data_IF_164152666849
#
_entry.id   IF_164152666849
#
_cell.length_a   1.000
_cell.length_b   1.000
_cell.length_c   1.000
_cell.angle_alpha   90.00
_cell.angle_beta   90.00
_cell.angle_gamma   90.00
#
_symmetry.space_group_name_H-M   'P 1'
#
loop_
_entity.id
_entity.type
_entity.pdbx_description
1 polymer ?
#
# COMPACT_ATOMS: atom_id res chain seq x y z
N UNK A 1 1.12 4.69 -35.37
CA UNK A 1 -0.34 5.19 -34.22
C UNK A 1 -0.60 3.58 -33.50
N UNK A 2 -0.26 3.01 -32.36
CA UNK A 2 0.40 3.77 -30.89
C UNK A 2 1.11 2.08 -30.40
N UNK A 3 2.61 2.65 -29.97
CA UNK A 3 2.72 1.82 -28.85
C UNK A 3 1.66 1.86 -27.92
N UNK A 4 0.75 1.13 -27.80
CA UNK A 4 0.00 0.94 -26.71
C UNK A 4 0.51 0.03 -25.20
N UNK A 5 0.95 -0.63 -25.34
CA UNK A 5 1.55 -1.77 -24.89
C UNK A 5 2.81 -2.00 -23.99
N UNK A 6 3.41 -0.36 -24.04
CA UNK A 6 4.54 -0.27 -22.99
C UNK A 6 3.97 -0.45 -21.51
N UNK A 7 3.77 -1.79 -21.09
CA UNK A 7 3.22 -1.78 -19.96
C UNK A 7 4.57 -1.99 -19.12
N UNK A 8 5.71 -2.46 -19.67
CA UNK A 8 7.36 -2.42 -19.74
C UNK A 8 7.43 -1.44 -18.11
N UNK A 9 7.18 -1.10 -17.38
CA UNK A 9 7.53 0.00 -16.37
C UNK A 9 6.49 0.20 -15.81
N UNK A 10 7.18 -0.85 -14.42
CA UNK A 10 6.51 -1.36 -13.58
C UNK A 10 5.04 -0.23 -13.15
N UNK A 11 3.78 -0.31 -13.53
CA UNK A 11 2.93 0.21 -13.47
C UNK A 11 2.57 -0.30 -12.11
N UNK A 12 2.63 -1.01 -11.21
CA UNK A 12 2.17 -1.78 -9.85
C UNK A 12 2.75 -1.05 -8.56
N UNK A 13 4.03 -0.54 -8.33
CA UNK A 13 4.67 -0.15 -7.52
C UNK A 13 4.05 1.61 -7.97
N UNK A 14 3.35 2.24 -8.44
CA UNK A 14 3.21 3.41 -8.72
C UNK A 14 1.94 3.02 -8.04
N UNK A 15 0.79 2.28 -8.27
CA UNK A 15 -0.79 1.82 -7.85
C UNK A 15 -0.71 1.92 -6.95
N UNK A 16 0.11 1.14 -6.04
CA UNK A 16 0.39 0.72 -4.42
C UNK A 16 0.60 2.41 -3.71
N UNK A 17 1.48 2.96 -4.63
CA UNK A 17 1.65 4.30 -4.31
C UNK A 17 0.49 5.24 -3.77
N UNK A 18 -0.22 4.83 -5.02
CA UNK A 18 -1.59 5.73 -4.77
C UNK A 18 -2.57 5.05 -3.73
N UNK A 19 -2.66 3.50 -3.73
CA UNK A 19 -3.51 3.12 -2.39
C UNK A 19 -2.99 3.67 -1.48
N UNK A 20 -2.13 3.79 -0.97
CA UNK A 20 -1.20 3.96 0.33
C UNK A 20 -1.06 4.97 0.75
N UNK A 21 -1.59 6.69 -0.11
CA UNK A 21 -1.99 7.84 0.19
C UNK A 21 -3.59 7.98 0.54
N UNK A 22 -4.74 7.39 -0.63
CA UNK A 22 -6.02 7.50 0.16
C UNK A 22 -6.06 6.21 1.49
N UNK A 23 -5.56 5.43 1.42
CA UNK A 23 -5.35 4.43 2.78
C UNK A 23 -5.05 5.58 4.13
N UNK A 24 -3.94 6.23 4.09
CA UNK A 24 -3.50 6.99 5.40
C UNK A 24 -4.60 8.11 5.04
N UNK A 25 -5.04 8.83 4.50
CA UNK A 25 -6.00 9.86 4.12
C UNK A 25 -7.38 9.37 4.40
N UNK A 26 -8.05 7.94 4.42
CA UNK A 26 -8.74 7.55 5.19
C UNK A 26 -8.93 7.20 6.53
N UNK A 27 -7.38 6.73 7.27
CA UNK A 27 -6.91 6.41 8.54
C UNK A 27 -7.24 8.15 9.37
N UNK A 28 -6.39 8.72 8.76
CA UNK A 28 -6.30 10.36 9.22
C UNK A 28 -7.83 10.75 9.54
N UNK A 29 -9.12 10.66 8.12
CA UNK A 29 -10.48 10.71 8.47
C UNK A 29 -11.15 10.25 9.46
N UNK A 30 -10.97 8.95 9.82
CA UNK A 30 -11.43 8.01 10.31
C UNK A 30 -11.14 7.99 11.71
N UNK A 31 -10.26 8.28 12.41
CA UNK A 31 -9.60 8.94 13.60
C UNK A 31 -9.97 10.35 13.95
N UNK A 32 -10.29 11.20 13.20
CA UNK A 32 -11.07 12.72 13.31
C UNK A 32 -12.16 12.46 13.22
N UNK A 33 -13.00 11.58 12.82
CA UNK A 33 -14.51 11.30 12.72
C UNK A 33 -14.72 10.11 14.17
N UNK A 34 -13.92 10.08 14.70
CA UNK A 34 -13.63 9.23 15.88
C UNK A 34 -13.84 10.07 17.38
N UNK A 35 -12.65 10.96 16.98
CA UNK A 35 -12.70 12.12 17.91
C UNK A 35 -13.97 12.84 18.06
N UNK A 36 -14.49 13.08 16.91
CA UNK A 36 -15.68 14.00 17.14
C UNK A 36 -16.79 13.29 17.92
N UNK A 37 -16.98 12.23 17.65
CA UNK A 37 -18.01 11.41 18.18
C UNK A 37 -17.91 10.88 19.77
N UNK A 38 -16.70 10.67 19.89
CA UNK A 38 -16.07 10.97 21.30
C UNK A 38 -16.30 11.86 22.09
N UNK A 39 -16.24 13.02 21.68
CA UNK A 39 -16.12 14.65 22.41
C UNK A 39 -17.88 14.76 22.30
N UNK A 40 -18.86 14.61 21.62
CA UNK A 40 -20.22 14.88 21.60
C UNK A 40 -20.52 13.83 22.43
N UNK A 41 -20.06 12.78 22.96
CA UNK A 41 -20.55 11.86 23.59
C UNK A 41 -20.55 11.94 25.29
N UNK A 42 -21.98 12.29 25.97
CA UNK A 42 -22.05 12.33 27.27
C UNK A 42 -21.50 11.63 28.40
N UNK A 43 -21.58 9.92 28.03
CA UNK A 43 -21.00 8.94 28.75
C UNK A 43 -19.87 8.42 28.14
N UNK A 44 -19.16 8.03 28.70
CA UNK A 44 -18.25 7.37 28.17
C UNK A 44 -16.85 7.68 26.68
N UNK A 45 -17.00 8.92 26.65
CA UNK A 45 -15.89 10.02 25.22
C UNK A 45 -14.47 9.96 26.05
N UNK A 46 -14.44 9.69 26.59
CA UNK A 46 -12.99 9.52 26.67
C UNK A 46 -11.79 7.87 26.75
N UNK A 47 -12.73 7.21 26.61
CA UNK A 47 -12.07 6.17 25.78
C UNK A 47 -12.39 6.42 24.04
N UNK A 48 -13.15 6.60 23.95
CA UNK A 48 -13.16 6.84 22.31
C UNK A 48 -12.31 7.76 21.98
N UNK A 49 -11.99 8.75 22.58
CA UNK A 49 -10.63 9.85 22.42
C UNK A 49 -9.77 9.47 22.70
N UNK A 50 -9.85 8.42 23.31
CA UNK A 50 -7.88 7.53 23.68
C UNK A 50 -7.90 6.99 21.90
N UNK A 51 -9.06 5.87 21.75
CA UNK A 51 -8.86 4.78 20.62
C UNK A 51 -8.83 5.63 19.49
N UNK A 52 -9.68 6.86 19.48
CA UNK A 52 -9.28 7.71 17.95
C UNK A 52 -7.72 8.12 17.93
N UNK A 53 -7.51 8.81 18.97
CA UNK A 53 -5.95 9.23 18.95
C UNK A 53 -4.80 8.05 18.19
N UNK A 54 -5.27 6.55 19.01
CA UNK A 54 -4.23 5.51 19.06
C UNK A 54 -4.77 5.20 17.67
N UNK A 55 -5.87 5.21 16.80
CA UNK A 55 -6.21 4.62 15.55
C UNK A 55 -5.23 5.70 14.42
N UNK A 56 -5.14 7.34 14.56
CA UNK A 56 -4.22 8.32 13.88
C UNK A 56 -2.72 7.55 14.15
N UNK A 57 -2.65 7.09 14.93
CA UNK A 57 -0.79 6.84 15.28
C UNK A 57 -0.81 5.45 14.43
N UNK A 58 -1.83 4.57 14.89
CA UNK A 58 -1.54 2.91 14.54
C UNK A 58 -1.65 2.55 12.97
N UNK A 59 -2.78 3.45 13.21
CA UNK A 59 -3.47 2.92 11.70
C UNK A 59 -2.29 3.59 10.36
N UNK A 60 -1.50 4.87 10.05
CA UNK A 60 -0.55 4.89 9.24
C UNK A 60 0.43 4.08 9.20
N UNK A 61 0.73 3.50 10.75
CA UNK A 61 1.87 2.13 10.56
C UNK A 61 1.47 1.40 9.93
N UNK A 62 0.17 0.80 10.48
CA UNK A 62 -0.41 -0.69 9.79
C UNK A 62 -0.60 -0.42 8.15
N UNK A 63 -0.97 0.62 7.55
CA UNK A 63 -0.95 1.01 6.27
C UNK A 63 0.41 1.30 5.57
N UNK A 64 1.89 1.44 6.36
CA UNK A 64 2.70 1.24 6.27
C UNK A 64 3.11 0.00 6.07
N UNK A 65 3.40 -0.80 6.85
CA UNK A 65 3.98 -2.45 6.84
C UNK A 65 2.80 -3.48 5.84
N UNK A 66 1.73 -2.83 5.57
CA UNK A 66 1.03 -3.61 4.47
C UNK A 66 1.57 -3.14 2.98
N UNK A 67 1.53 -1.78 2.52
CA UNK A 67 2.04 -1.47 1.79
C UNK A 67 3.16 -2.04 1.47
N UNK A 68 4.68 -2.11 2.54
CA UNK A 68 5.81 -2.44 2.11
C UNK A 68 5.79 -3.97 1.88
N UNK A 69 4.95 -4.88 2.18
CA UNK A 69 4.57 -6.22 1.73
C UNK A 69 4.16 -6.31 0.73
N UNK A 70 3.00 -5.89 0.14
CA UNK A 70 2.61 -5.43 -1.29
C UNK A 70 4.20 -5.23 -2.05
N UNK A 71 4.27 -4.56 -1.82
CA UNK A 71 5.78 -4.14 -2.72
C UNK A 71 7.03 -4.92 -2.99
N UNK A 72 6.94 -5.90 -1.91
CA UNK A 72 8.22 -7.20 -1.81
C UNK A 72 7.14 -7.91 -2.68
N UNK A 73 6.48 -8.44 -2.45
CA UNK A 73 5.70 -9.30 -3.28
C UNK A 73 5.43 -9.37 -4.65
N UNK A 74 5.75 -7.71 -5.30
CA UNK A 74 5.40 -7.50 -6.75
C UNK A 74 6.75 -7.42 -7.33
N UNK A 75 7.77 -7.18 -6.59
CA UNK A 75 9.42 -7.29 -6.66
C UNK A 75 9.87 -8.86 -6.47
N UNK A 76 9.31 -10.01 -5.81
CA UNK A 76 9.59 -10.99 -5.93
C UNK A 76 9.05 -11.57 -7.42
N UNK A 77 7.83 -11.10 -8.13
CA UNK A 77 7.02 -11.54 -8.76
C UNK A 77 7.59 -10.84 -9.95
N UNK A 78 8.31 -10.03 -10.05
CA UNK A 78 9.82 -9.23 -11.26
C UNK A 78 11.11 -10.04 -11.47
N UNK A 79 11.23 -10.10 -10.15
CA UNK A 79 12.50 -11.04 -9.78
C UNK A 79 12.46 -12.50 -10.59
N UNK A 80 11.60 -13.40 -10.68
CA UNK A 80 10.57 -14.96 -10.81
C UNK A 80 11.38 -14.44 -12.26
N UNK A 81 10.47 -13.22 -13.29
CA UNK A 81 10.27 -13.31 -14.24
C UNK A 81 11.64 -12.68 -14.41
N UNK A 82 12.15 -12.14 -14.21
CA UNK A 82 13.57 -11.52 -14.88
C UNK A 82 14.52 -13.26 -14.94
N UNK A 83 14.33 -13.74 -13.65
CA UNK A 83 15.15 -15.15 -13.88
C UNK A 83 15.02 -15.86 -15.23
N UNK A 84 13.60 -16.06 -15.44
CA UNK A 84 12.96 -16.69 -16.64
C UNK A 84 13.54 -16.29 -17.91
N UNK A 85 13.35 -15.19 -17.76
CA UNK A 85 14.08 -14.50 -19.08
C UNK A 85 15.76 -14.57 -19.45
N UNK A 86 16.28 -15.17 -18.46
CA UNK A 86 17.86 -14.92 -18.15
C UNK A 86 18.30 -16.25 -18.30
N UNK A 87 17.47 -17.51 -18.43
CA UNK A 87 17.41 -19.17 -18.38
C UNK A 87 17.11 -19.11 -20.05
N UNK A 88 16.10 -18.48 -20.68
CA UNK A 88 15.62 -18.68 -22.26
C UNK A 88 16.86 -17.85 -23.60
N UNK A 89 17.47 -16.74 -22.47
CA UNK A 89 18.56 -16.07 -23.76
C UNK A 89 19.93 -16.87 -23.60
N UNK A 90 19.93 -17.57 -21.87
CA UNK A 90 21.38 -18.31 -22.67
C UNK A 90 20.85 -20.00 -23.19
N UNK A 91 19.73 -20.23 -23.18
CA UNK A 91 19.30 -21.41 -24.37
C UNK A 91 19.78 -21.09 -25.43
N UNK A 92 19.39 -19.45 -25.98
CA UNK A 92 19.54 -19.50 -27.22
C UNK A 92 20.98 -19.43 -27.86
N UNK A 93 22.04 -19.09 -26.70
CA UNK A 93 22.95 -18.61 -27.11
C UNK A 93 24.19 -19.81 -27.37
N UNK A 94 23.40 -21.08 -27.41
CA UNK A 94 23.76 -22.24 -27.06
C UNK A 94 23.80 -23.02 -28.21
N UNK A 95 22.76 -22.86 -28.93
CA UNK A 95 22.40 -22.99 -30.56
C UNK A 95 22.80 -22.18 -31.64
#
# INVERSE_FOLDING_TARGET
MGNFLSFDKMITPTIIKIIFWIGVAMSVLSGIGMMMTGVSSYYGGGLSVIMGLLTIVIGPLMVRVYCELLIIFFKMDESLKKIEKQLSNNQTSQQ
#
